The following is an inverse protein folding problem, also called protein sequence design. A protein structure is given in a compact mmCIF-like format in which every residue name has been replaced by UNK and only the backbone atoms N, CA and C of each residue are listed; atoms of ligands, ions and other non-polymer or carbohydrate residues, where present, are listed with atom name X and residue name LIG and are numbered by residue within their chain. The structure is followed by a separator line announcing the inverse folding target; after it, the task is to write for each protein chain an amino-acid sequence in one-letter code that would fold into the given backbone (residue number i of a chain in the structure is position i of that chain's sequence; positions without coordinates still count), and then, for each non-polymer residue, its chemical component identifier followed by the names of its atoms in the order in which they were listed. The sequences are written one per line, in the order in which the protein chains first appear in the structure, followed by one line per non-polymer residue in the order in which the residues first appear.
data_IF_630529381291
#
_entry.id   IF_630529381291
#
_cell.length_a   1.000
_cell.length_b   1.000
_cell.length_c   1.000
_cell.angle_alpha   90.00
_cell.angle_beta   90.00
_cell.angle_gamma   90.00
#
_symmetry.space_group_name_H-M   'P 1'
#
loop_
_entity.id
_entity.type
_entity.pdbx_description
1 polymer ?
#
# COMPACT_ATOMS: atom_id res chain seq x y z
N UNK A 1 -45.54 5.30 13.43
CA UNK A 1 -44.89 5.27 12.11
C UNK A 1 -43.95 6.26 12.31
N UNK A 2 -44.35 7.88 12.65
CA UNK A 2 -43.59 9.09 12.30
C UNK A 2 -42.20 8.94 13.78
N UNK A 3 -42.59 8.47 14.31
CA UNK A 3 -40.96 8.08 15.52
C UNK A 3 -40.25 7.55 15.15
N UNK A 4 -40.58 6.25 14.20
CA UNK A 4 -39.38 6.10 13.61
C UNK A 4 -38.28 6.15 12.34
N UNK A 5 -39.59 6.84 11.48
CA UNK A 5 -39.16 7.48 10.69
C UNK A 5 -37.70 9.24 11.27
N UNK A 6 -37.97 9.53 12.18
CA UNK A 6 -37.22 10.88 13.14
C UNK A 6 -36.51 10.02 13.43
N UNK A 7 -36.07 9.16 14.15
CA UNK A 7 -35.44 8.16 14.49
C UNK A 7 -33.90 8.13 13.38
N UNK A 8 -34.60 7.20 12.39
CA UNK A 8 -33.91 7.03 11.14
C UNK A 8 -33.31 8.03 10.09
N UNK A 9 -33.72 9.31 10.19
CA UNK A 9 -33.12 10.76 10.10
C UNK A 9 -32.59 11.08 10.52
N UNK A 10 -32.54 10.97 12.43
CA UNK A 10 -30.96 11.24 13.22
C UNK A 10 -29.96 10.25 13.49
N UNK A 11 -30.11 9.66 13.02
CA UNK A 11 -29.22 8.29 12.72
C UNK A 11 -28.27 8.67 11.24
N UNK A 12 -28.92 8.60 10.58
CA UNK A 12 -28.54 9.38 8.88
C UNK A 12 -28.27 10.85 9.17
N UNK A 13 -28.21 11.48 10.30
CA UNK A 13 -27.93 12.86 10.18
C UNK A 13 -26.26 12.97 11.04
N UNK A 14 -26.37 11.40 11.85
CA UNK A 14 -25.18 11.34 12.94
C UNK A 14 -24.14 10.78 12.22
N UNK A 15 -24.76 9.43 11.02
CA UNK A 15 -23.62 8.90 10.55
C UNK A 15 -23.17 9.73 9.53
N UNK A 16 -23.72 10.97 8.97
CA UNK A 16 -23.18 12.14 8.08
C UNK A 16 -22.47 13.10 8.64
N UNK A 17 -22.64 13.36 9.86
CA UNK A 17 -21.96 14.61 10.66
C UNK A 17 -20.68 13.42 11.39
N UNK A 18 -20.82 12.08 11.46
CA UNK A 18 -19.34 11.21 11.81
C UNK A 18 -18.69 11.03 10.56
N UNK A 19 -17.73 11.98 10.34
CA UNK A 19 -16.76 12.35 9.59
C UNK A 19 -15.48 11.34 9.80
N UNK A 20 -15.67 11.03 11.36
CA UNK A 20 -14.61 10.14 11.90
C UNK A 20 -14.92 8.57 10.74
N UNK A 21 -15.71 8.20 10.57
CA UNK A 21 -15.67 7.17 10.14
C UNK A 21 -15.52 6.86 8.71
N UNK A 22 -15.89 8.09 7.52
CA UNK A 22 -16.55 7.84 6.42
C UNK A 22 -14.55 8.08 5.68
N UNK A 23 -14.13 9.15 6.91
CA UNK A 23 -12.60 9.49 6.56
C UNK A 23 -11.24 8.56 6.63
N UNK A 24 -12.00 7.43 7.81
CA UNK A 24 -11.28 6.13 8.07
C UNK A 24 -11.06 5.44 7.07
N UNK A 25 -12.84 5.06 6.25
CA UNK A 25 -12.75 3.91 4.72
C UNK A 25 -11.83 4.31 4.34
N UNK A 26 -12.04 6.31 3.54
CA UNK A 26 -11.31 6.39 2.74
C UNK A 26 -9.93 6.42 2.16
N UNK A 27 -9.28 6.55 3.82
CA UNK A 27 -7.99 6.39 3.64
C UNK A 27 -7.25 4.72 3.86
N UNK A 28 -8.16 3.97 4.10
CA UNK A 28 -7.90 2.73 4.22
C UNK A 28 -8.08 2.22 2.05
N UNK A 29 -8.53 2.63 1.98
CA UNK A 29 -9.51 2.33 0.22
C UNK A 29 -7.53 3.09 -0.30
N UNK A 30 -7.34 4.26 0.02
CA UNK A 30 -6.73 5.25 -0.56
C UNK A 30 -4.83 4.25 -0.45
N UNK A 31 -4.93 3.93 0.98
CA UNK A 31 -3.84 2.94 1.07
C UNK A 31 -3.60 2.12 0.55
N UNK A 32 -4.68 0.72 0.30
CA UNK A 32 -4.76 -0.45 -0.25
C UNK A 32 -4.67 0.39 -2.20
N UNK A 33 -5.07 1.14 -2.61
CA UNK A 33 -4.70 1.35 -4.37
C UNK A 33 -2.71 2.23 -4.11
N UNK A 34 -2.17 2.89 -3.08
CA UNK A 34 -0.87 3.06 -3.35
C UNK A 34 -0.02 1.80 -2.70
N UNK A 35 -0.28 0.78 -1.96
CA UNK A 35 0.24 -0.56 -1.74
C UNK A 35 0.13 -1.20 -3.38
N UNK A 36 -1.56 -1.43 -3.53
CA UNK A 36 -1.55 -1.97 -5.26
C UNK A 36 -0.22 -1.39 -6.10
N UNK A 37 -0.24 -0.18 -6.29
CA UNK A 37 1.00 0.27 -7.53
C UNK A 37 2.04 0.03 -7.31
N UNK A 38 2.36 0.43 -5.98
CA UNK A 38 4.06 0.05 -5.43
C UNK A 38 4.36 -1.81 -5.54
N UNK A 39 3.33 -2.71 -5.41
CA UNK A 39 3.28 -3.88 -5.85
C UNK A 39 3.47 -4.26 -6.98
N UNK A 40 2.88 -3.77 -7.90
CA UNK A 40 2.66 -3.74 -9.29
C UNK A 40 4.02 -3.15 -9.85
N UNK A 41 4.33 -1.72 -9.87
CA UNK A 41 5.45 -1.38 -10.07
C UNK A 41 7.15 -2.15 -9.74
N UNK A 42 7.22 -2.65 -8.62
CA UNK A 42 8.21 -3.17 -7.70
C UNK A 42 8.17 -4.91 -7.87
N UNK A 43 7.07 -5.07 -7.92
CA UNK A 43 6.44 -6.80 -7.59
C UNK A 43 6.32 -7.16 -6.51
N UNK A 44 6.12 -8.03 -5.85
CA UNK A 44 5.54 -8.18 -4.74
C UNK A 44 6.87 -9.60 -4.38
N UNK A 45 7.39 -9.65 -5.17
CA UNK A 45 8.86 -11.04 -4.55
C UNK A 45 10.31 -10.07 -4.79
N UNK A 46 11.29 -10.79 -4.23
CA UNK A 46 12.21 -10.52 -4.65
C UNK A 46 13.50 -10.65 -6.06
N UNK A 47 12.65 -11.69 -6.75
CA UNK A 47 13.09 -12.09 -7.98
C UNK A 47 12.65 -11.14 -9.15
N UNK A 48 11.84 -9.60 -8.63
CA UNK A 48 11.55 -9.13 -9.87
C UNK A 48 11.46 -7.67 -9.47
N UNK A 49 11.71 -6.80 -10.33
CA UNK A 49 11.72 -5.52 -9.87
C UNK A 49 12.67 -4.96 -9.48
N UNK A 50 13.24 -3.89 -7.89
CA UNK A 50 14.11 -3.27 -7.22
C UNK A 50 14.73 -4.70 -6.68
N UNK A 51 14.43 -5.56 -6.29
CA UNK A 51 15.24 -6.49 -5.53
C UNK A 51 15.90 -7.60 -6.43
N UNK A 52 15.69 -8.04 -7.84
CA UNK A 52 16.50 -8.39 -8.88
C UNK A 52 17.57 -7.59 -9.42
N UNK A 53 17.04 -6.01 -9.46
CA UNK A 53 17.76 -5.26 -9.83
C UNK A 53 19.29 -5.04 -8.75
N UNK A 54 19.13 -5.05 -7.50
CA UNK A 54 19.64 -4.79 -6.02
C UNK A 54 20.43 -5.91 -6.42
N UNK A 55 19.98 -7.14 -6.65
CA UNK A 55 20.74 -8.09 -6.35
C UNK A 55 21.82 -8.66 -7.47
N UNK A 56 21.18 -8.22 -8.53
CA UNK A 56 22.30 -8.15 -9.61
C UNK A 56 23.67 -7.16 -9.57
N UNK A 57 23.36 -6.12 -9.23
CA UNK A 57 24.24 -5.07 -8.66
C UNK A 57 24.99 -5.47 -7.84
N UNK A 58 24.49 -6.13 -6.98
CA UNK A 58 25.51 -6.43 -5.41
C UNK A 58 26.64 -8.47 -6.07
N UNK A 59 25.80 -8.74 -6.99
CA UNK A 59 26.28 -9.90 -7.52
C UNK A 59 27.77 -9.56 -8.64
N UNK A 60 27.28 -8.37 -8.91
CA UNK A 60 28.54 -7.90 -9.94
C UNK A 60 29.53 -6.86 -8.94
N UNK A 61 29.11 -6.61 -8.64
CA UNK A 61 30.30 -6.06 -7.03
C UNK A 61 31.06 -6.90 -6.67
N UNK A 62 30.45 -7.72 -6.26
CA UNK A 62 31.06 -9.29 -5.12
C UNK A 62 32.07 -9.95 -6.56
N UNK A 63 31.72 -10.02 -7.71
CA UNK A 63 32.30 -10.71 -8.85
C UNK A 63 33.68 -9.71 -9.50
N UNK A 64 33.37 -9.16 -9.41
CA UNK A 64 34.92 -7.59 -9.88
C UNK A 64 35.70 -7.41 -8.33
N UNK A 65 35.18 -7.66 -7.16
CA UNK A 65 36.07 -7.51 -6.22
C UNK A 65 36.67 -9.39 -5.78
N UNK A 66 36.28 -10.60 -5.74
CA UNK A 66 37.02 -11.82 -6.15
C UNK A 66 38.17 -11.36 -7.29
N UNK A 67 37.44 -10.64 -8.70
CA UNK A 67 38.61 -10.93 -9.51
C UNK A 67 39.82 -10.02 -9.40
N UNK A 68 39.30 -8.90 -8.51
CA UNK A 68 40.82 -8.23 -8.17
C UNK A 68 41.56 -8.89 -6.82
N UNK A 69 40.77 -9.36 -6.63
CA UNK A 69 42.28 -10.09 -5.41
C UNK A 69 42.49 -11.48 -6.10
N UNK A 70 41.71 -11.77 -6.69
CA UNK A 70 42.54 -13.07 -7.61
C UNK A 70 44.18 -12.98 -8.37
N UNK A 71 43.98 -11.62 -9.04
CA UNK A 71 44.88 -11.05 -10.02
C UNK A 71 46.05 -11.18 -9.15
#
# INVERSE_FOLDING_TARGET
MLKYYIKTTEAFKRLRADQDGVVSFEYVIVAACIVAAVAAAFGTSTASGIGLALSTAIAKISTAVQTAVSA
#
